data_IF_341618282940
#
_entry.id   IF_341618282940
#
_cell.length_a   1.000
_cell.length_b   1.000
_cell.length_c   1.000
_cell.angle_alpha   90.00
_cell.angle_beta   90.00
_cell.angle_gamma   90.00
#
_symmetry.space_group_name_H-M   'P 1'
#
loop_
_entity.id
_entity.type
_entity.pdbx_description
1 polymer ?
#
# COMPACT_ATOMS: atom_id res chain seq x y z
N UNK A 1 -37.04 -59.82 -14.03
CA UNK A 1 -37.47 -58.36 -14.06
C UNK A 1 -36.62 -57.53 -13.51
N UNK A 2 -35.42 -57.21 -13.63
CA UNK A 2 -34.30 -55.60 -13.40
C UNK A 2 -33.91 -56.46 -12.25
N UNK A 3 -32.68 -56.27 -12.39
CA UNK A 3 -31.21 -55.84 -11.48
C UNK A 3 -30.95 -54.78 -11.36
N UNK A 4 -30.36 -54.48 -9.99
CA UNK A 4 -29.07 -53.57 -10.31
C UNK A 4 -27.58 -54.05 -10.12
N UNK A 5 -26.67 -54.11 -10.84
CA UNK A 5 -25.09 -54.28 -10.06
C UNK A 5 -25.16 -53.25 -9.26
N UNK A 6 -24.43 -53.32 -8.31
CA UNK A 6 -23.56 -52.67 -7.65
C UNK A 6 -21.61 -52.82 -7.76
N UNK A 7 -21.46 -51.23 -7.72
CA UNK A 7 -20.05 -50.74 -7.20
C UNK A 7 -19.12 -51.13 -8.27
N UNK A 8 -18.24 -49.80 -8.40
CA UNK A 8 -16.84 -49.90 -8.17
C UNK A 8 -15.91 -49.27 -9.77
N UNK A 9 -16.23 -48.32 -10.26
CA UNK A 9 -14.84 -48.56 -11.10
C UNK A 9 -14.71 -46.43 -10.89
N UNK A 10 -13.83 -46.52 -10.01
CA UNK A 10 -12.80 -45.00 -9.97
C UNK A 10 -12.51 -44.77 -11.13
N UNK A 11 -12.48 -43.58 -11.15
CA UNK A 11 -11.18 -42.82 -12.16
C UNK A 11 -11.64 -41.36 -11.75
N UNK A 12 -9.66 -41.28 -11.17
CA UNK A 12 -9.09 -39.78 -11.11
C UNK A 12 -9.52 -39.32 -11.77
N UNK A 13 -9.50 -38.21 -11.16
CA UNK A 13 -9.56 -36.70 -11.77
C UNK A 13 -8.54 -36.17 -11.06
N UNK A 14 -7.43 -36.33 -11.98
CA UNK A 14 -6.27 -35.23 -11.72
C UNK A 14 -6.43 -33.79 -12.13
N UNK A 15 -6.68 -33.05 -11.15
CA UNK A 15 -6.83 -31.53 -11.93
C UNK A 15 -5.56 -31.24 -11.33
N UNK A 16 -4.70 -30.71 -12.44
CA UNK A 16 -3.61 -29.93 -12.42
C UNK A 16 -4.05 -28.33 -11.93
N UNK A 17 -3.99 -28.00 -10.84
CA UNK A 17 -4.37 -26.83 -10.55
C UNK A 17 -2.80 -26.01 -10.42
N UNK A 18 -2.60 -25.89 -11.85
CA UNK A 18 -1.79 -24.51 -11.96
C UNK A 18 -1.64 -23.58 -11.07
N UNK A 19 -1.06 -23.33 -10.12
CA UNK A 19 -1.23 -22.62 -9.31
C UNK A 19 -0.20 -21.50 -9.72
N UNK A 20 -0.53 -20.35 -10.50
CA UNK A 20 -0.28 -19.42 -10.95
C UNK A 20 -0.18 -18.29 -10.28
N UNK A 21 1.54 -18.51 -9.28
CA UNK A 21 2.35 -18.25 -8.15
C UNK A 21 2.58 -17.04 -9.02
N UNK A 22 1.37 -15.53 -8.84
CA UNK A 22 1.91 -14.17 -8.97
C UNK A 22 2.96 -13.63 -7.77
N UNK A 23 4.09 -14.40 -7.93
CA UNK A 23 5.06 -14.30 -7.47
C UNK A 23 4.80 -12.54 -6.04
N UNK A 24 4.59 -12.98 -5.34
CA UNK A 24 4.38 -11.53 -4.60
C UNK A 24 5.91 -11.93 -3.63
N UNK A 25 6.51 -10.81 -4.30
CA UNK A 25 8.09 -10.30 -3.62
C UNK A 25 7.58 -9.58 -3.13
N UNK A 26 8.02 -10.71 -1.47
CA UNK A 26 7.95 -10.07 -0.33
C UNK A 26 8.84 -9.23 -0.62
N UNK A 27 8.87 -7.80 1.01
CA UNK A 27 9.86 -6.88 0.80
C UNK A 27 11.00 -7.45 1.51
N UNK A 28 12.09 -7.83 1.24
CA UNK A 28 13.41 -8.50 1.35
C UNK A 28 14.11 -7.26 2.09
N UNK A 29 14.28 -6.95 3.29
CA UNK A 29 15.07 -6.33 3.81
C UNK A 29 15.97 -6.06 4.27
N UNK A 30 17.07 -6.60 3.09
CA UNK A 30 18.41 -6.42 2.69
C UNK A 30 19.22 -4.94 3.12
N UNK A 31 19.61 -4.92 4.40
CA UNK A 31 19.86 -3.70 5.04
C UNK A 31 20.77 -2.05 4.46
N UNK A 32 20.49 -1.90 3.00
CA UNK A 32 21.20 -0.84 2.32
C UNK A 32 19.98 0.09 1.55
N UNK A 33 18.75 -0.49 0.99
CA UNK A 33 18.36 -0.15 0.30
C UNK A 33 16.61 -0.97 1.06
N UNK A 34 15.58 -0.45 0.77
CA UNK A 34 14.18 -0.79 0.80
C UNK A 34 13.33 -0.66 -0.70
N UNK A 35 13.42 -1.82 -1.50
CA UNK A 35 12.71 -2.31 -2.43
C UNK A 35 11.52 -2.54 -2.40
N UNK A 36 10.45 -2.07 -2.86
CA UNK A 36 9.33 -2.47 -3.18
C UNK A 36 8.46 -1.60 -4.66
N UNK A 37 8.42 -2.53 -5.42
CA UNK A 37 7.83 -2.69 -6.84
C UNK A 37 6.39 -1.55 -6.33
N UNK A 38 5.64 -2.33 -5.68
CA UNK A 38 4.55 -1.49 -5.69
C UNK A 38 4.72 0.12 -5.77
N UNK A 39 5.46 1.40 -4.48
CA UNK A 39 5.81 2.06 -3.78
C UNK A 39 6.60 2.54 -5.14
N UNK A 40 7.39 1.94 -6.09
CA UNK A 40 8.17 2.39 -7.40
C UNK A 40 7.64 3.16 -8.33
N UNK A 41 5.72 2.81 -8.23
CA UNK A 41 4.96 2.87 -9.36
C UNK A 41 4.12 4.14 -9.11
N UNK A 42 4.68 4.72 -7.59
CA UNK A 42 3.86 5.28 -6.86
C UNK A 42 4.49 7.20 -7.35
N UNK A 43 6.26 6.72 -7.20
CA UNK A 43 6.77 7.33 -7.72
C UNK A 43 6.49 8.31 -9.13
N UNK A 44 6.66 9.91 -8.72
CA UNK A 44 6.27 10.80 -9.85
C UNK A 44 5.30 11.99 -9.18
N UNK A 45 5.17 12.82 -10.23
CA UNK A 45 4.06 13.97 -9.83
C UNK A 45 2.46 13.21 -10.04
N UNK A 46 1.56 13.82 -9.06
CA UNK A 46 0.33 13.15 -9.06
C UNK A 46 -0.55 14.37 -8.65
N UNK A 47 -2.34 14.58 -8.99
CA UNK A 47 -2.49 14.86 -8.73
C UNK A 47 -4.29 14.38 -8.05
N UNK A 48 -4.78 14.72 -7.08
CA UNK A 48 -6.01 13.71 -6.25
C UNK A 48 -6.74 14.82 -5.99
N UNK A 49 -7.85 14.12 -5.47
CA UNK A 49 -9.45 15.19 -5.69
C UNK A 49 -10.12 13.79 -4.39
N UNK A 50 -10.53 14.75 -3.80
CA UNK A 50 -11.10 13.72 -2.66
C UNK A 50 -12.83 14.78 -1.68
N UNK A 51 -12.98 14.36 -1.17
CA UNK A 51 -13.84 14.92 -0.14
C UNK A 51 -13.11 14.50 1.22
N UNK A 52 -12.86 15.69 2.25
CA UNK A 52 -12.86 15.59 3.71
C UNK A 52 -13.56 16.40 4.09
N UNK A 53 -14.11 15.55 4.84
CA UNK A 53 -16.08 16.19 5.96
C UNK A 53 -16.90 16.24 5.08
N UNK A 54 -17.11 17.60 4.81
CA UNK A 54 -17.96 18.34 3.67
C UNK A 54 -17.20 18.36 2.42
N UNK A 55 -16.67 18.98 2.39
CA UNK A 55 -15.53 19.74 1.52
C UNK A 55 -14.65 18.96 0.28
N UNK A 56 -15.03 19.18 -0.53
CA UNK A 56 -14.25 18.65 -2.07
C UNK A 56 -13.14 19.83 -1.85
N UNK A 57 -11.78 18.73 -2.48
CA UNK A 57 -10.43 19.01 -1.97
C UNK A 57 -9.64 18.41 -3.39
N UNK A 58 -8.77 19.25 -3.91
CA UNK A 58 -7.75 18.10 -4.72
C UNK A 58 -6.34 19.08 -4.50
N UNK A 59 -5.82 17.74 -4.65
CA UNK A 59 -4.02 17.84 -3.83
C UNK A 59 -2.97 18.02 -5.32
N UNK A 60 -2.32 18.43 -5.10
CA UNK A 60 -0.90 18.06 -6.01
C UNK A 60 -0.24 17.84 -5.25
N UNK A 61 0.67 16.46 -5.17
CA UNK A 61 1.81 16.02 -4.91
C UNK A 61 3.03 15.36 -5.38
N UNK A 62 4.21 15.29 -4.98
CA UNK A 62 5.17 14.88 -6.03
C UNK A 62 5.64 13.53 -4.92
N UNK A 63 6.14 12.47 -5.59
CA UNK A 63 6.66 11.41 -4.70
C UNK A 63 8.11 10.94 -4.91
N UNK A 64 8.46 10.56 -4.09
CA UNK A 64 10.35 10.16 -4.39
C UNK A 64 10.79 9.19 -3.09
N UNK A 65 11.67 8.91 -3.39
CA UNK A 65 12.74 8.14 -2.26
C UNK A 65 13.19 8.83 -1.66
N UNK A 66 13.51 8.84 -0.27
CA UNK A 66 14.12 9.87 0.22
C UNK A 66 14.95 8.85 1.01
N UNK A 67 15.89 9.52 2.07
CA UNK A 67 16.76 8.63 2.99
C UNK A 67 16.90 7.65 3.05
N UNK A 68 18.38 7.35 1.64
CA UNK A 68 18.55 6.34 1.44
C UNK A 68 17.30 5.04 0.79
N UNK A 69 16.85 5.63 0.07
CA UNK A 69 15.57 4.69 -0.10
C UNK A 69 15.12 3.93 0.76
N UNK A 70 14.86 4.16 2.00
CA UNK A 70 13.97 3.77 3.49
C UNK A 70 12.52 4.52 3.32
N UNK A 71 12.67 5.61 2.77
CA UNK A 71 11.36 6.18 3.29
C UNK A 71 10.88 6.43 1.67
N UNK A 72 9.31 6.43 1.16
CA UNK A 72 9.04 6.86 0.11
C UNK A 72 8.10 8.24 0.61
N UNK A 73 8.49 9.64 0.45
CA UNK A 73 8.19 10.78 0.67
C UNK A 73 6.87 11.15 -0.25
N UNK A 74 6.14 11.79 0.04
CA UNK A 74 5.05 11.95 -0.53
C UNK A 74 4.84 13.80 -0.40
N UNK A 75 4.78 15.15 -0.82
CA UNK A 75 5.23 16.29 -0.92
C UNK A 75 3.79 17.04 -0.80
N UNK A 76 2.54 16.80 -0.25
CA UNK A 76 1.38 17.35 -0.67
C UNK A 76 1.16 19.09 -0.04
N UNK A 77 0.67 19.46 -1.08
CA UNK A 77 -0.08 20.63 -1.10
C UNK A 77 -1.88 20.60 -2.02
N UNK A 78 -2.57 21.68 -1.52
CA UNK A 78 -3.89 21.72 -1.95
C UNK A 78 -3.59 22.50 -2.79
N UNK A 79 -4.72 22.93 -4.00
CA UNK A 79 -4.74 23.83 -4.91
C UNK A 79 -5.25 25.13 -4.83
N UNK A 80 -4.92 25.74 -3.90
CA UNK A 80 -5.67 27.17 -3.81
C UNK A 80 -4.34 27.93 -4.41
N UNK A 81 -4.59 29.23 -4.09
CA UNK A 81 -3.39 30.23 -4.84
C UNK A 81 -2.64 30.28 -3.63
N UNK A 82 -2.78 30.20 -2.61
CA UNK A 82 -1.48 29.82 -1.89
C UNK A 82 -2.20 29.08 -0.74
N UNK A 83 -1.57 27.40 -0.29
CA UNK A 83 -2.23 26.45 -0.20
C UNK A 83 -2.65 26.84 1.38
N UNK A 84 -3.60 26.13 1.29
CA UNK A 84 -4.12 26.73 3.08
C UNK A 84 -3.64 25.00 3.92
N UNK A 85 -3.90 23.90 3.45
CA UNK A 85 -2.92 22.64 3.54
C UNK A 85 -1.70 21.90 2.91
N UNK A 86 -0.51 22.01 4.03
CA UNK A 86 0.59 21.55 3.17
C UNK A 86 0.77 19.75 3.75
N UNK A 87 1.08 18.96 4.07
CA UNK A 87 1.95 17.79 4.56
C UNK A 87 2.94 17.29 4.00
N UNK A 88 3.93 16.72 4.42
CA UNK A 88 4.68 15.67 4.47
C UNK A 88 4.61 14.14 4.38
N UNK A 89 4.00 13.39 3.83
CA UNK A 89 3.72 11.92 3.92
C UNK A 89 4.89 10.84 3.68
N UNK A 90 5.19 10.05 5.38
CA UNK A 90 6.88 9.09 4.75
C UNK A 90 5.95 8.09 4.85
N UNK A 91 6.66 6.68 3.70
CA UNK A 91 6.17 5.56 3.79
C UNK A 91 7.25 4.96 4.28
N UNK A 92 7.58 4.17 4.99
CA UNK A 92 8.90 2.81 5.32
C UNK A 92 7.84 1.44 5.59
N UNK A 93 8.85 0.91 5.52
CA UNK A 93 8.13 -0.57 6.37
C UNK A 93 9.14 -1.13 7.22
N UNK A 94 8.72 -1.78 8.27
CA UNK A 94 9.06 -2.28 9.38
C UNK A 94 9.65 -3.72 9.46
N UNK A 95 10.47 -4.26 8.78
CA UNK A 95 11.03 -5.85 8.43
C UNK A 95 10.75 -6.54 9.50
N UNK A 96 10.60 -5.84 11.22
CA UNK A 96 10.28 -7.20 12.15
C UNK A 96 8.81 -7.19 12.81
N UNK A 97 8.24 -6.15 12.13
CA UNK A 97 6.99 -6.02 12.08
C UNK A 97 6.03 -6.38 11.03
N UNK A 98 6.70 -6.83 9.99
CA UNK A 98 6.54 -7.59 8.50
C UNK A 98 4.78 -6.17 8.08
N UNK A 99 5.20 -4.64 8.24
CA UNK A 99 3.99 -4.05 8.17
C UNK A 99 4.60 -2.72 8.14
N UNK A 100 4.04 -1.77 6.90
CA UNK A 100 4.28 -0.84 6.58
C UNK A 100 3.94 0.58 7.55
N UNK A 101 4.63 1.96 7.85
CA UNK A 101 4.43 3.14 8.57
C UNK A 101 4.44 3.79 8.16
N UNK A 102 3.53 4.86 8.36
CA UNK A 102 3.00 5.87 7.88
C UNK A 102 3.77 7.16 8.92
N UNK A 103 4.60 8.11 8.73
CA UNK A 103 4.49 9.04 9.26
C UNK A 103 3.82 10.44 8.35
N UNK A 104 2.86 11.19 8.85
CA UNK A 104 1.99 12.08 8.72
C UNK A 104 2.17 13.49 9.10
N UNK A 105 2.69 14.66 8.42
CA UNK A 105 3.44 15.49 9.29
C UNK A 105 2.89 16.64 8.49
N UNK A 106 1.90 17.23 8.89
CA UNK A 106 1.25 19.16 8.33
C UNK A 106 1.47 20.30 8.85
N UNK A 107 0.83 20.93 8.30
CA UNK A 107 1.40 22.35 8.56
C UNK A 107 0.28 22.97 10.14
N UNK A 108 -0.79 21.92 10.35
CA UNK A 108 -1.56 21.84 11.35
C UNK A 108 -0.55 21.73 12.59
N UNK A 109 0.65 21.35 12.72
CA UNK A 109 1.54 20.91 13.74
C UNK A 109 1.09 19.99 14.18
N UNK A 110 2.20 19.99 15.17
CA UNK A 110 2.49 18.33 15.79
C UNK A 110 1.43 17.72 16.79
N UNK A 111 1.09 18.35 17.25
CA UNK A 111 -0.39 18.13 17.66
C UNK A 111 -1.05 17.05 16.89
N UNK A 112 -1.11 17.05 15.38
CA UNK A 112 -2.08 16.59 15.13
C UNK A 112 -1.15 15.54 13.99
N UNK A 113 -0.10 15.66 14.29
CA UNK A 113 1.03 14.76 13.73
C UNK A 113 1.57 13.74 15.02
N UNK A 114 1.10 13.22 15.76
CA UNK A 114 1.48 12.28 17.03
C UNK A 114 1.42 10.71 16.32
N UNK A 115 -0.01 10.68 15.49
CA UNK A 115 -0.41 9.26 15.21
C UNK A 115 0.34 8.98 14.29
N UNK A 116 0.71 7.71 14.69
CA UNK A 116 1.44 6.69 13.54
C UNK A 116 0.20 5.62 12.79
N UNK A 117 0.37 5.87 11.37
CA UNK A 117 -0.17 4.94 10.38
C UNK A 117 0.25 3.69 10.34
N UNK A 118 -0.26 2.77 10.26
CA UNK A 118 0.41 0.78 10.11
C UNK A 118 -0.45 0.26 9.06
N UNK A 119 0.25 -0.24 8.15
CA UNK A 119 -0.49 -0.93 6.85
C UNK A 119 0.25 -2.35 6.69
N UNK A 120 -0.58 -2.94 6.21
CA UNK A 120 -0.08 -3.93 5.02
C UNK A 120 -0.22 -4.17 3.84
N UNK A 121 0.19 -4.55 2.90
CA UNK A 121 -0.06 -4.56 1.62
C UNK A 121 -0.87 -5.89 1.21
N UNK A 122 -1.63 -5.35 0.35
CA UNK A 122 -2.33 -6.29 -0.54
C UNK A 122 -1.53 -6.31 -2.33
N UNK A 123 -2.50 -6.74 -3.17
CA UNK A 123 -2.25 -7.32 -4.29
C UNK A 123 -1.36 -5.82 -4.97
N UNK A 124 -2.46 -4.49 -5.22
CA UNK A 124 -2.34 -3.78 -5.17
C UNK A 124 -2.52 -2.16 -4.41
N UNK A 125 -2.53 -2.66 -3.63
CA UNK A 125 -2.83 -1.67 -2.56
C UNK A 125 -1.78 -1.52 -1.30
N UNK A 126 -2.12 -1.20 -0.35
CA UNK A 126 -1.88 -0.75 1.24
C UNK A 126 -2.65 0.29 2.00
N UNK A 127 -3.69 -0.72 2.69
CA UNK A 127 -4.48 0.00 3.62
C UNK A 127 -3.76 0.10 4.85
N UNK A 128 -4.35 1.64 5.17
CA UNK A 128 -3.81 2.14 6.53
C UNK A 128 -4.85 2.49 7.62
N UNK A 129 -4.39 2.02 8.70
CA UNK A 129 -4.69 2.39 9.68
C UNK A 129 -3.92 3.75 10.44
N UNK A 130 -4.91 4.41 11.24
CA UNK A 130 -3.75 5.47 11.94
C UNK A 130 -4.20 5.04 14.08
N UNK A 131 -3.51 4.84 14.18
CA UNK A 131 -3.91 4.61 15.70
C UNK A 131 -3.06 5.45 17.09
#
# INVERSE_FOLDING_TARGET
MKHPINAITLAYILVFVTHLSFGQETAKCDQSIFKDTLLDKLTGQWVASGTVGSDKVVYNFFVQWVLNHQFLEMDFADTAATPEYTAKVFVGYDCKKDKYIVHWIDNFGGAFSETLGYGTRNIQSIEMLFE
#
